data_IF_610692769970
#
_entry.id   IF_610692769970
#
_cell.length_a   1.000
_cell.length_b   1.000
_cell.length_c   1.000
_cell.angle_alpha   90.00
_cell.angle_beta   90.00
_cell.angle_gamma   90.00
#
_symmetry.space_group_name_H-M   'P 1'
#
loop_
_entity.id
_entity.type
_entity.pdbx_description
1 polymer ?
#
# COMPACT_ATOMS: atom_id res chain seq x y z
N UNK A 1 -31.61 -47.31 76.44
CA UNK A 1 -30.96 -45.74 76.01
C UNK A 1 -29.61 -45.68 76.05
N UNK A 2 -29.09 -45.81 77.03
CA UNK A 2 -26.95 -45.70 77.38
C UNK A 2 -26.57 -46.69 75.98
N UNK A 3 -26.95 -47.84 75.65
CA UNK A 3 -26.79 -48.81 74.60
C UNK A 3 -27.17 -48.05 73.73
N UNK A 4 -27.87 -47.17 72.95
CA UNK A 4 -28.28 -46.60 72.04
C UNK A 4 -27.48 -45.34 71.86
N UNK A 5 -26.92 -44.64 73.06
CA UNK A 5 -26.11 -43.65 72.44
C UNK A 5 -24.82 -44.38 72.30
N UNK A 6 -24.47 -44.96 73.11
CA UNK A 6 -22.95 -45.79 73.10
C UNK A 6 -22.63 -46.20 71.91
N UNK A 7 -23.72 -47.21 70.78
CA UNK A 7 -23.79 -47.41 69.37
C UNK A 7 -23.82 -46.43 68.93
N UNK A 8 -24.19 -44.93 68.94
CA UNK A 8 -24.73 -43.80 68.32
C UNK A 8 -23.04 -43.11 67.65
N UNK A 9 -22.81 -43.25 69.41
CA UNK A 9 -21.34 -42.81 68.88
C UNK A 9 -20.20 -43.21 68.39
N UNK A 10 -20.09 -44.59 69.00
CA UNK A 10 -19.42 -45.79 68.35
C UNK A 10 -19.34 -46.05 66.76
N UNK A 11 -20.57 -45.66 66.44
CA UNK A 11 -20.68 -45.44 64.81
C UNK A 11 -20.40 -43.92 63.75
N UNK A 12 -21.14 -42.91 64.87
CA UNK A 12 -20.59 -41.73 64.25
C UNK A 12 -18.91 -41.40 64.23
N UNK A 13 -18.48 -40.70 63.34
CA UNK A 13 -17.49 -39.95 62.67
C UNK A 13 -16.91 -38.98 63.67
N UNK A 14 -15.78 -39.32 64.21
CA UNK A 14 -15.10 -37.75 64.69
C UNK A 14 -15.59 -36.37 64.55
N UNK A 15 -15.88 -35.77 64.69
CA UNK A 15 -15.47 -34.36 64.25
C UNK A 15 -14.16 -33.97 64.19
N UNK A 16 -14.39 -33.06 63.07
CA UNK A 16 -13.06 -32.40 62.60
C UNK A 16 -12.55 -30.93 63.05
N UNK A 17 -13.31 -30.60 63.58
CA UNK A 17 -12.57 -29.80 64.44
C UNK A 17 -13.05 -29.58 66.05
N UNK A 18 -11.61 -29.33 67.18
CA UNK A 18 -10.75 -29.88 67.96
C UNK A 18 -11.92 -30.10 69.08
N UNK A 19 -13.09 -28.83 69.00
CA UNK A 19 -13.72 -28.48 70.36
C UNK A 19 -14.98 -29.69 70.36
N UNK A 20 -15.72 -30.07 69.00
CA UNK A 20 -16.55 -31.34 69.03
C UNK A 20 -15.73 -32.65 68.96
N UNK A 21 -15.06 -32.22 68.52
CA UNK A 21 -14.34 -33.99 69.08
C UNK A 21 -13.60 -34.07 70.75
N UNK A 22 -13.73 -32.97 71.20
CA UNK A 22 -13.39 -32.68 73.06
C UNK A 22 -14.65 -33.31 73.26
N UNK A 23 -15.53 -32.36 72.99
CA UNK A 23 -17.32 -32.83 73.24
C UNK A 23 -17.79 -34.37 73.32
N UNK A 24 -17.13 -34.55 72.09
CA UNK A 24 -17.69 -36.06 71.76
C UNK A 24 -16.74 -36.81 72.66
N UNK A 25 -15.15 -37.11 73.01
CA UNK A 25 -14.63 -37.75 73.93
C UNK A 25 -14.94 -37.50 74.90
N UNK A 26 -16.09 -36.29 75.60
CA UNK A 26 -16.13 -35.98 76.84
C UNK A 26 -17.96 -36.92 77.18
N UNK A 27 -18.81 -36.92 76.02
CA UNK A 27 -20.13 -37.83 75.91
C UNK A 27 -19.74 -38.95 76.02
N UNK A 28 -18.30 -39.75 75.42
CA UNK A 28 -18.11 -41.27 75.26
C UNK A 28 -17.89 -41.61 76.87
N UNK A 29 -16.95 -40.74 77.38
CA UNK A 29 -16.28 -41.59 78.88
C UNK A 29 -17.57 -41.51 79.61
N UNK A 30 -18.75 -40.09 79.44
CA UNK A 30 -19.81 -40.29 80.24
C UNK A 30 -20.78 -41.29 80.18
N UNK A 31 -21.17 -41.97 79.08
CA UNK A 31 -21.61 -43.37 78.25
C UNK A 31 -21.03 -44.31 78.63
N UNK A 32 -19.71 -45.05 78.95
CA UNK A 32 -19.58 -45.90 79.49
C UNK A 32 -19.05 -46.07 81.16
N UNK A 33 -18.87 -44.71 81.56
CA UNK A 33 -18.83 -44.46 83.01
C UNK A 33 -20.69 -45.02 83.57
N UNK A 34 -21.78 -44.63 82.33
CA UNK A 34 -22.62 -44.99 82.83
C UNK A 34 -23.54 -46.41 82.48
N UNK A 35 -23.14 -47.24 81.89
CA UNK A 35 -22.92 -48.80 80.97
C UNK A 35 -22.32 -49.08 82.00
N UNK A 36 -20.91 -48.83 82.81
CA UNK A 36 -20.39 -49.56 84.14
C UNK A 36 -21.42 -49.79 84.83
N UNK A 37 -21.86 -48.22 85.27
CA UNK A 37 -22.93 -48.40 86.73
C UNK A 37 -24.23 -49.76 86.38
N UNK A 38 -24.74 -49.56 84.79
CA UNK A 38 -25.67 -50.40 84.79
C UNK A 38 -25.29 -51.87 84.99
N UNK A 39 -24.25 -52.34 85.08
CA UNK A 39 -23.46 -53.51 84.81
C UNK A 39 -23.20 -54.00 86.36
N UNK A 40 -23.37 -53.17 87.21
CA UNK A 40 -23.57 -53.36 88.15
C UNK A 40 -25.24 -53.83 89.25
N UNK A 41 -25.78 -53.92 88.65
CA UNK A 41 -27.67 -54.35 88.81
C UNK A 41 -27.99 -53.41 89.35
N UNK A 42 -29.54 -53.13 88.72
CA UNK A 42 -30.89 -52.22 89.26
C UNK A 42 -30.35 -52.08 91.15
N UNK A 43 -30.28 -53.08 91.95
CA UNK A 43 -30.25 -53.43 93.64
C UNK A 43 -29.30 -52.20 94.28
N UNK A 44 -28.83 -51.28 93.30
CA UNK A 44 -27.80 -50.93 94.17
C UNK A 44 -27.85 -49.62 94.18
N UNK A 45 -29.04 -48.77 93.81
CA UNK A 45 -29.42 -47.35 92.75
C UNK A 45 -31.30 -47.41 93.79
N UNK A 46 -31.61 -46.15 94.18
CA UNK A 46 -32.59 -45.72 94.58
C UNK A 46 -33.20 -45.49 92.99
N UNK A 47 -35.02 -46.06 92.97
CA UNK A 47 -35.31 -45.79 91.98
C UNK A 47 -35.63 -44.32 92.00
N UNK A 48 -35.34 -43.17 92.62
CA UNK A 48 -35.53 -41.50 92.44
C UNK A 48 -34.46 -41.14 91.66
N UNK A 49 -33.14 -41.94 92.19
CA UNK A 49 -31.97 -41.63 91.53
C UNK A 49 -31.90 -42.17 89.99
N UNK A 50 -32.46 -43.46 89.49
CA UNK A 50 -32.65 -43.50 88.62
C UNK A 50 -33.78 -43.30 87.55
N UNK A 51 -34.51 -42.52 88.06
CA UNK A 51 -35.42 -41.87 87.72
C UNK A 51 -35.10 -40.54 87.10
N UNK A 52 -34.25 -39.92 88.23
CA UNK A 52 -33.79 -38.22 87.50
C UNK A 52 -32.45 -38.81 86.70
N UNK A 53 -31.93 -39.38 86.54
CA UNK A 53 -30.58 -39.98 85.72
C UNK A 53 -31.53 -40.29 84.14
N UNK A 54 -32.81 -40.74 84.16
CA UNK A 54 -33.49 -41.37 83.25
C UNK A 54 -33.78 -39.44 82.29
N UNK A 55 -34.19 -39.01 83.35
CA UNK A 55 -34.73 -37.60 82.64
C UNK A 55 -33.98 -36.74 82.21
N UNK A 56 -32.34 -36.86 82.93
CA UNK A 56 -30.96 -35.79 82.70
C UNK A 56 -30.76 -36.67 80.76
N UNK A 57 -30.76 -38.21 80.54
CA UNK A 57 -30.11 -38.40 79.70
C UNK A 57 -30.81 -38.35 78.84
N UNK A 58 -32.45 -37.53 78.93
CA UNK A 58 -33.60 -37.95 77.35
C UNK A 58 -32.79 -36.74 76.46
N UNK A 59 -32.89 -35.31 76.82
CA UNK A 59 -32.19 -34.51 75.62
C UNK A 59 -30.78 -34.99 74.90
N UNK A 60 -30.19 -35.09 75.86
CA UNK A 60 -28.78 -35.84 75.40
C UNK A 60 -29.08 -36.87 74.43
N UNK A 61 -29.44 -38.10 74.50
CA UNK A 61 -29.96 -39.02 73.58
C UNK A 61 -31.09 -38.26 72.33
N UNK A 62 -31.61 -37.25 72.74
CA UNK A 62 -31.99 -36.47 71.38
C UNK A 62 -30.97 -36.03 70.30
N UNK A 63 -30.25 -35.11 71.19
CA UNK A 63 -29.32 -34.16 70.25
C UNK A 63 -28.54 -35.73 69.70
N UNK A 64 -28.06 -36.10 70.25
CA UNK A 64 -26.95 -37.78 69.92
C UNK A 64 -27.60 -38.07 68.62
N UNK A 65 -29.29 -38.07 68.36
CA UNK A 65 -29.88 -38.94 67.57
C UNK A 65 -29.67 -38.09 66.35
N UNK A 66 -30.03 -37.04 66.38
CA UNK A 66 -30.02 -35.83 65.53
C UNK A 66 -28.29 -35.31 65.10
N UNK A 67 -27.42 -35.17 65.95
CA UNK A 67 -26.09 -35.42 65.49
C UNK A 67 -25.83 -36.79 64.29
N UNK A 68 -26.12 -37.27 64.48
CA UNK A 68 -26.24 -39.22 63.64
C UNK A 68 -26.78 -38.96 62.55
N UNK A 69 -28.28 -38.20 62.52
CA UNK A 69 -28.76 -37.65 61.52
C UNK A 69 -27.96 -36.85 60.28
N UNK A 70 -28.04 -35.68 61.01
CA UNK A 70 -26.95 -34.52 60.25
C UNK A 70 -25.36 -34.28 61.51
N UNK A 71 -24.28 -34.70 61.04
CA UNK A 71 -23.12 -34.67 61.62
C UNK A 71 -22.29 -33.60 61.52
N UNK A 72 -22.89 -32.56 60.28
CA UNK A 72 -22.05 -31.48 59.81
C UNK A 72 -22.53 -30.37 60.40
N UNK A 73 -23.97 -30.76 60.81
CA UNK A 73 -24.69 -29.39 62.09
C UNK A 73 -23.86 -29.89 63.13
N UNK A 74 -22.59 -29.09 63.68
CA UNK A 74 -21.78 -28.99 65.39
C UNK A 74 -22.58 -28.67 66.11
N UNK A 75 -23.80 -27.50 65.86
CA UNK A 75 -24.61 -27.79 67.17
C UNK A 75 -25.48 -28.63 67.99
N UNK A 76 -25.79 -29.85 66.77
CA UNK A 76 -25.83 -30.71 67.98
C UNK A 76 -25.37 -31.59 69.10
N UNK A 77 -24.03 -31.57 68.54
CA UNK A 77 -22.99 -32.00 69.53
C UNK A 77 -22.64 -31.29 70.47
N UNK A 78 -22.84 -30.38 70.32
CA UNK A 78 -22.46 -28.93 71.78
C UNK A 78 -23.64 -29.27 72.89
N UNK A 79 -24.76 -28.89 71.78
CA UNK A 79 -26.19 -29.26 72.62
C UNK A 79 -26.22 -30.40 73.77
N UNK A 80 -26.01 -31.39 73.15
CA UNK A 80 -25.89 -32.71 73.55
C UNK A 80 -24.69 -32.60 75.03
N UNK A 81 -23.51 -31.75 74.62
CA UNK A 81 -22.41 -31.62 75.81
C UNK A 81 -23.00 -30.72 76.80
N UNK A 82 -23.44 -29.49 76.58
CA UNK A 82 -24.51 -28.38 77.05
C UNK A 82 -25.47 -29.18 78.32
N UNK A 83 -26.27 -30.68 77.86
CA UNK A 83 -27.37 -31.18 78.31
C UNK A 83 -26.23 -32.41 79.40
N UNK A 84 -25.08 -32.56 78.88
CA UNK A 84 -24.39 -33.57 79.66
C UNK A 84 -23.98 -33.24 81.09
N UNK A 85 -24.01 -31.95 81.53
CA UNK A 85 -23.82 -31.44 82.61
C UNK A 85 -25.11 -31.87 83.73
N UNK A 86 -25.87 -31.89 82.72
CA UNK A 86 -27.11 -32.44 84.03
C UNK A 86 -27.11 -33.90 84.09
N UNK A 87 -26.73 -34.93 83.40
CA UNK A 87 -26.47 -36.61 83.57
C UNK A 87 -25.39 -36.52 84.19
N UNK A 88 -24.08 -35.61 84.49
CA UNK A 88 -22.73 -35.98 85.20
C UNK A 88 -23.78 -35.23 86.41
N UNK A 89 -24.38 -34.22 86.82
CA UNK A 89 -24.89 -34.13 88.48
C UNK A 89 -25.52 -34.90 89.15
N UNK A 90 -26.63 -35.55 87.87
CA UNK A 90 -27.50 -36.90 88.21
C UNK A 90 -26.75 -37.85 88.80
N UNK A 91 -25.29 -38.17 88.23
CA UNK A 91 -24.70 -39.36 88.16
C UNK A 91 -24.13 -39.12 89.72
N UNK A 92 -24.13 -38.15 90.28
CA UNK A 92 -23.41 -37.69 91.54
C UNK A 92 -24.54 -38.02 92.80
N UNK A 93 -25.67 -38.45 92.17
CA UNK A 93 -26.45 -39.33 93.13
C UNK A 93 -26.00 -40.64 93.59
N UNK A 94 -25.22 -41.49 92.36
CA UNK A 94 -24.98 -42.73 92.30
C UNK A 94 -24.21 -43.13 93.37
N UNK A 95 -23.80 -44.61 93.77
CA UNK A 95 -23.27 -44.67 94.64
C UNK A 95 -21.82 -45.14 93.50
N UNK A 96 -20.36 -44.50 94.30
CA UNK A 96 -19.01 -44.54 93.63
C UNK A 96 -18.73 -45.94 92.64
N UNK A 97 -18.76 -46.00 91.08
CA UNK A 97 -17.87 -47.13 90.77
C UNK A 97 -16.89 -47.45 91.64
N UNK A 98 -16.70 -48.76 92.03
CA UNK A 98 -14.89 -49.44 92.37
C UNK A 98 -14.00 -48.16 91.54
N UNK A 99 -12.69 -48.88 91.88
CA UNK A 99 -11.84 -48.32 90.93
C UNK A 99 -11.82 -49.07 89.71
N UNK A 100 -11.93 -50.73 89.92
CA UNK A 100 -12.05 -51.42 88.67
C UNK A 100 -13.22 -51.20 87.44
N UNK A 101 -14.17 -50.58 87.92
CA UNK A 101 -15.42 -50.27 87.52
C UNK A 101 -15.00 -49.03 86.07
N UNK A 102 -14.01 -48.08 87.26
CA UNK A 102 -14.41 -46.70 86.49
C UNK A 102 -12.63 -46.84 85.57
N UNK A 103 -11.58 -48.09 85.61
CA UNK A 103 -10.49 -48.29 84.79
C UNK A 103 -10.99 -48.94 83.97
N UNK A 104 -12.33 -50.13 83.79
CA UNK A 104 -12.81 -50.40 82.58
C UNK A 104 -13.56 -49.40 81.61
N UNK A 105 -13.93 -48.97 82.63
CA UNK A 105 -15.33 -47.25 81.87
C UNK A 105 -14.04 -46.38 80.96
N UNK A 106 -13.14 -45.95 81.32
CA UNK A 106 -12.18 -45.35 80.67
C UNK A 106 -11.30 -46.14 79.60
N UNK A 107 -11.02 -47.42 79.82
CA UNK A 107 -10.36 -47.96 78.71
C UNK A 107 -11.65 -48.54 77.75
N UNK A 108 -12.30 -48.87 77.98
CA UNK A 108 -13.47 -48.93 76.63
C UNK A 108 -13.78 -47.55 75.80
N UNK A 109 -13.43 -46.39 76.96
CA UNK A 109 -13.99 -45.27 76.20
C UNK A 109 -12.55 -44.51 75.23
N UNK A 110 -11.24 -44.92 75.69
CA UNK A 110 -10.54 -44.79 74.80
C UNK A 110 -10.12 -45.28 73.73
N UNK A 111 -10.39 -46.88 73.83
CA UNK A 111 -10.46 -48.21 72.81
C UNK A 111 -11.82 -47.73 71.69
N UNK A 112 -12.60 -46.74 71.98
CA UNK A 112 -13.89 -46.27 71.13
C UNK A 112 -13.62 -45.51 70.68
N UNK A 113 -12.93 -44.55 71.19
CA UNK A 113 -12.21 -43.09 70.64
C UNK A 113 -11.04 -43.72 69.29
N UNK A 114 -10.33 -44.20 69.83
CA UNK A 114 -9.08 -44.86 68.48
C UNK A 114 -10.09 -45.30 67.67
N UNK A 115 -10.85 -46.43 67.83
CA UNK A 115 -11.29 -46.70 66.66
C UNK A 115 -11.89 -46.05 65.47
N UNK A 116 -13.17 -44.77 65.98
CA UNK A 116 -13.17 -43.99 65.44
C UNK A 116 -12.72 -42.51 64.83
N UNK A 117 -11.19 -42.33 65.69
CA UNK A 117 -10.31 -41.87 65.18
C UNK A 117 -10.21 -42.67 63.87
N UNK A 118 -9.55 -44.22 63.73
CA UNK A 118 -9.15 -44.64 62.44
C UNK A 118 -9.38 -44.78 61.71
N UNK A 119 -11.23 -44.44 61.88
CA UNK A 119 -11.95 -44.68 60.69
C UNK A 119 -12.36 -43.23 59.75
N UNK A 120 -12.46 -41.84 60.72
CA UNK A 120 -12.05 -40.76 60.71
C UNK A 120 -10.85 -40.24 59.49
N UNK A 121 -9.19 -41.14 60.02
CA UNK A 121 -8.23 -40.62 59.06
C UNK A 121 -8.24 -41.77 57.78
N UNK A 122 -8.68 -43.06 57.71
CA UNK A 122 -9.46 -43.88 56.43
C UNK A 122 -10.09 -43.18 55.61
N UNK A 123 -11.20 -42.45 55.68
CA UNK A 123 -11.95 -41.15 55.40
C UNK A 123 -11.53 -40.14 54.90
N UNK A 124 -10.63 -39.48 55.52
CA UNK A 124 -9.82 -37.83 55.04
C UNK A 124 -9.01 -38.70 53.50
N UNK A 125 -7.98 -40.05 54.02
CA UNK A 125 -7.50 -40.72 53.04
C UNK A 125 -8.05 -40.71 51.96
N UNK A 126 -9.44 -41.64 51.90
CA UNK A 126 -10.20 -41.93 51.07
C UNK A 126 -10.86 -40.75 50.23
N UNK A 127 -11.01 -39.18 50.94
CA UNK A 127 -11.27 -38.27 50.54
C UNK A 127 -10.22 -37.39 49.68
N UNK A 128 -8.84 -37.45 50.34
CA UNK A 128 -8.01 -36.96 49.61
C UNK A 128 -7.65 -37.75 48.08
N UNK A 129 -7.55 -39.22 48.16
CA UNK A 129 -7.22 -39.91 47.06
C UNK A 129 -8.42 -39.51 45.95
N UNK A 130 -9.71 -39.36 46.30
CA UNK A 130 -10.77 -39.02 45.40
C UNK A 130 -10.60 -37.69 44.69
N UNK A 131 -10.17 -36.78 45.80
CA UNK A 131 -9.99 -35.21 44.88
C UNK A 131 -8.60 -35.33 44.46
N UNK A 132 -7.59 -35.95 44.26
CA UNK A 132 -6.29 -36.28 43.73
C UNK A 132 -7.16 -37.07 42.38
N UNK A 133 -7.96 -37.51 42.13
CA UNK A 133 -8.39 -38.60 40.77
C UNK A 133 -9.43 -37.11 40.08
N UNK A 134 -10.38 -36.69 41.07
CA UNK A 134 -10.44 -35.51 40.22
C UNK A 134 -10.03 -34.41 39.61
N UNK A 135 -8.75 -33.65 40.05
CA UNK A 135 -7.61 -33.10 40.08
C UNK A 135 -7.12 -33.26 38.58
N UNK A 136 -6.27 -35.05 38.51
CA UNK A 136 -6.56 -35.49 37.38
C UNK A 136 -7.16 -35.31 36.26
N UNK A 137 -8.59 -36.30 36.57
CA UNK A 137 -9.03 -36.09 35.42
C UNK A 137 -9.31 -34.28 34.83
N UNK A 138 -9.35 -32.78 35.66
CA UNK A 138 -9.55 -32.03 35.37
C UNK A 138 -8.22 -31.66 34.64
N UNK A 139 -6.61 -31.88 35.08
CA UNK A 139 -6.48 -31.63 34.42
C UNK A 139 -6.19 -32.36 33.00
N UNK A 140 -6.81 -33.79 32.37
CA UNK A 140 -6.92 -33.91 31.01
C UNK A 140 -7.81 -33.29 30.36
N UNK A 141 -8.82 -33.17 30.93
CA UNK A 141 -10.22 -32.15 30.46
C UNK A 141 -9.67 -30.62 30.04
N UNK A 142 -8.86 -30.03 30.97
CA UNK A 142 -8.25 -28.56 30.63
C UNK A 142 -7.10 -28.96 29.21
N UNK A 143 -6.51 -29.97 29.22
CA UNK A 143 -5.53 -30.01 27.83
C UNK A 143 -6.19 -30.97 26.61
N UNK A 144 -7.24 -31.52 26.94
CA UNK A 144 -8.27 -31.60 25.80
C UNK A 144 -8.31 -30.53 24.94
N UNK A 145 -9.36 -29.55 25.86
CA UNK A 145 -10.29 -28.54 25.63
C UNK A 145 -8.74 -27.25 24.96
N UNK A 146 -7.76 -27.39 25.38
CA UNK A 146 -6.71 -26.61 24.83
C UNK A 146 -6.48 -27.50 23.34
N UNK A 147 -6.14 -28.43 23.49
CA UNK A 147 -5.73 -28.68 22.20
C UNK A 147 -6.79 -28.61 21.18
N UNK A 148 -8.46 -28.94 21.40
CA UNK A 148 -9.71 -28.72 21.04
C UNK A 148 -9.50 -27.23 19.80
N UNK A 149 -9.21 -26.25 21.13
CA UNK A 149 -9.58 -25.11 20.57
C UNK A 149 -8.13 -24.34 19.56
N UNK A 150 -6.71 -24.89 19.98
CA UNK A 150 -5.79 -24.72 19.21
C UNK A 150 -5.84 -25.29 18.00
N UNK A 151 -6.76 -26.75 17.99
CA UNK A 151 -7.29 -26.85 16.10
C UNK A 151 -7.88 -26.18 15.62
N UNK A 152 -9.35 -25.65 16.60
CA UNK A 152 -10.64 -25.05 15.58
C UNK A 152 -10.03 -23.40 15.17
N UNK A 153 -9.16 -23.05 16.34
CA UNK A 153 -8.33 -21.39 15.76
C UNK A 153 -7.31 -21.93 14.61
N UNK A 154 -6.56 -22.64 14.10
CA UNK A 154 -5.94 -22.90 13.21
C UNK A 154 -6.73 -23.06 11.78
N UNK A 155 -7.84 -23.93 11.96
CA UNK A 155 -8.74 -24.36 11.05
C UNK A 155 -9.14 -22.66 10.55
N UNK A 156 -9.94 -21.90 11.38
CA UNK A 156 -10.79 -20.70 11.23
C UNK A 156 -9.62 -19.48 10.65
N UNK A 157 -8.45 -20.03 10.98
CA UNK A 157 -7.39 -19.06 10.50
C UNK A 157 -7.15 -19.25 9.05
N UNK A 158 -7.23 -20.56 8.74
CA UNK A 158 -6.76 -21.14 7.41
C UNK A 158 -8.11 -20.86 6.39
N UNK A 159 -8.89 -21.19 6.94
CA UNK A 159 -10.56 -20.68 6.02
C UNK A 159 -10.30 -19.59 5.65
N UNK A 160 -10.05 -18.49 7.11
CA UNK A 160 -10.15 -17.24 6.72
C UNK A 160 -9.55 -16.39 5.58
N UNK A 161 -8.20 -16.89 5.92
CA UNK A 161 -6.78 -16.30 4.90
C UNK A 161 -7.16 -17.10 3.46
N UNK A 162 -7.83 -18.41 3.55
CA UNK A 162 -8.25 -18.62 2.30
C UNK A 162 -8.74 -18.30 1.45
N UNK A 163 -9.93 -17.73 1.95
CA UNK A 163 -11.29 -17.04 1.77
C UNK A 163 -10.93 -15.68 1.42
N UNK A 164 -10.02 -14.72 2.07
CA UNK A 164 -9.16 -13.58 1.53
C UNK A 164 -8.41 -13.78 0.45
N UNK A 165 -8.00 -14.39 0.55
CA UNK A 165 -7.06 -14.96 -0.72
C UNK A 165 -7.61 -14.87 -2.32
N UNK A 166 -8.78 -16.02 -2.19
CA UNK A 166 -10.00 -15.92 -3.18
C UNK A 166 -10.62 -14.76 -3.33
N UNK A 167 -11.08 -13.74 -2.24
CA UNK A 167 -11.59 -12.61 -2.60
C UNK A 167 -10.71 -11.93 -3.20
N UNK A 168 -9.51 -11.35 -2.94
CA UNK A 168 -8.25 -10.88 -3.48
C UNK A 168 -8.06 -10.84 -5.12
N UNK A 169 -8.28 -12.40 -5.02
CA UNK A 169 -7.72 -12.81 -6.13
C UNK A 169 -9.23 -12.36 -7.32
N UNK A 170 -10.00 -12.70 -7.13
CA UNK A 170 -11.83 -12.23 -8.00
C UNK A 170 -11.23 -10.85 -7.78
N UNK A 171 -11.02 -9.77 -6.64
CA UNK A 171 -10.91 -8.21 -7.33
C UNK A 171 -9.98 -8.03 -8.59
N UNK A 172 -8.71 -8.60 -8.11
CA UNK A 172 -7.84 -8.02 -8.99
C UNK A 172 -7.74 -8.81 -10.78
N UNK A 173 -8.17 -9.78 -10.59
CA UNK A 173 -8.82 -10.13 -11.96
C UNK A 173 -9.14 -8.96 -13.05
N UNK A 174 -10.74 -8.57 -12.54
CA UNK A 174 -10.98 -7.63 -13.66
C UNK A 174 -10.03 -6.06 -13.91
N UNK A 175 -9.47 -5.54 -12.71
CA UNK A 175 -8.12 -4.96 -13.28
C UNK A 175 -6.99 -5.41 -13.68
N UNK A 176 -6.33 -6.78 -13.62
CA UNK A 176 -5.66 -7.22 -14.44
C UNK A 176 -6.13 -7.36 -15.92
N UNK A 177 -7.13 -7.33 -16.29
CA UNK A 177 -8.09 -7.75 -17.23
C UNK A 177 -8.25 -6.13 -18.03
N UNK A 178 -8.28 -4.65 -17.36
CA UNK A 178 -8.56 -3.69 -18.13
C UNK A 178 -7.20 -3.31 -17.83
N UNK A 179 -6.50 -3.45 -17.31
CA UNK A 179 -5.26 -2.69 -17.72
C UNK A 179 -4.43 -3.12 -18.52
N UNK A 180 -4.27 -4.89 -19.06
CA UNK A 180 -4.36 -5.33 -20.54
C UNK A 180 -4.69 -4.78 -21.88
N UNK A 181 -5.97 -4.44 -21.08
CA UNK A 181 -7.23 -4.00 -22.43
C UNK A 181 -6.41 -2.28 -22.48
N UNK A 182 -6.11 -1.64 -21.66
CA UNK A 182 -5.65 0.14 -21.38
C UNK A 182 -4.41 -0.57 -21.91
N UNK A 183 -3.67 -1.07 -21.97
CA UNK A 183 -2.03 -0.94 -22.67
C UNK A 183 -2.13 -1.50 -23.95
N UNK A 184 -2.79 -1.92 -24.10
CA UNK A 184 -3.11 -2.49 -25.41
C UNK A 184 -3.75 -1.69 -26.81
N UNK A 185 -4.85 -0.61 -26.09
CA UNK A 185 -5.30 0.70 -26.93
C UNK A 185 -4.18 1.79 -26.57
N UNK A 186 -3.61 1.65 -25.62
CA UNK A 186 -2.59 2.97 -25.71
C UNK A 186 -1.46 2.61 -26.75
N UNK A 187 -0.76 1.24 -26.92
CA UNK A 187 0.12 1.37 -27.93
C UNK A 187 -0.56 1.28 -29.48
N UNK A 188 -1.65 0.95 -29.47
CA UNK A 188 -2.73 1.32 -30.74
C UNK A 188 -2.57 2.83 -30.81
N UNK A 189 -2.76 3.48 -29.84
CA UNK A 189 -2.63 5.12 -30.46
C UNK A 189 -1.35 5.35 -30.49
N UNK A 190 -0.38 4.99 -29.73
CA UNK A 190 0.47 4.89 -30.16
C UNK A 190 1.18 5.11 -31.46
N UNK A 191 0.87 3.95 -31.76
CA UNK A 191 1.05 3.56 -33.72
C UNK A 191 0.58 4.42 -34.47
N UNK A 192 -0.78 4.68 -34.00
CA UNK A 192 -1.64 5.77 -34.92
C UNK A 192 -1.34 7.19 -35.16
N UNK A 193 -0.50 7.59 -33.51
CA UNK A 193 0.28 9.24 -33.71
C UNK A 193 1.53 9.15 -34.35
N UNK A 194 2.53 8.14 -34.42
CA UNK A 194 3.00 7.93 -35.12
C UNK A 194 3.52 8.02 -37.14
N UNK A 195 2.25 7.39 -37.06
CA UNK A 195 2.04 7.61 -38.61
C UNK A 195 1.57 8.78 -39.16
N UNK A 196 0.36 9.56 -38.39
CA UNK A 196 0.44 10.78 -38.50
C UNK A 196 1.17 11.52 -38.23
N UNK A 197 2.48 11.76 -37.98
CA UNK A 197 3.65 12.35 -37.31
C UNK A 197 4.38 12.38 -38.99
N UNK A 198 4.49 10.79 -39.42
CA UNK A 198 4.89 10.72 -40.90
C UNK A 198 4.53 11.42 -42.14
N UNK A 199 3.04 11.31 -41.59
CA UNK A 199 2.46 11.77 -42.63
C UNK A 199 2.20 13.41 -42.72
N UNK A 200 2.03 14.33 -41.65
CA UNK A 200 2.64 15.48 -41.26
C UNK A 200 3.85 15.79 -41.73
N UNK A 201 4.93 15.10 -41.53
CA UNK A 201 6.30 15.38 -42.30
C UNK A 201 6.21 15.27 -43.70
N UNK A 202 5.67 14.73 -44.25
CA UNK A 202 5.75 14.44 -45.83
C UNK A 202 5.21 15.26 -46.49
N UNK A 203 3.57 15.27 -45.69
CA UNK A 203 3.10 16.80 -46.64
C UNK A 203 3.29 18.04 -46.51
N UNK A 204 4.39 18.43 -44.96
CA UNK A 204 5.33 19.42 -45.01
C UNK A 204 5.67 19.80 -46.02
N UNK A 205 6.54 18.47 -46.22
CA UNK A 205 7.70 18.79 -47.24
C UNK A 205 7.69 18.46 -48.27
N UNK A 206 6.55 17.86 -48.77
CA UNK A 206 5.71 18.42 -49.92
C UNK A 206 5.04 19.49 -50.45
N UNK A 207 4.36 20.34 -49.17
CA UNK A 207 3.92 21.53 -49.49
C UNK A 207 5.50 23.25 -49.13
N UNK A 208 6.34 22.79 -48.75
CA UNK A 208 7.49 23.55 -48.55
C UNK A 208 8.33 23.27 -50.29
N UNK A 209 8.58 22.13 -50.53
CA UNK A 209 9.20 22.05 -51.78
C UNK A 209 8.06 22.89 -52.81
N UNK A 210 7.23 22.55 -52.98
CA UNK A 210 6.23 23.23 -53.81
C UNK A 210 5.97 25.05 -53.56
N UNK A 211 5.59 25.27 -52.18
CA UNK A 211 5.34 27.02 -52.13
C UNK A 211 7.05 27.07 -52.47
N UNK A 212 7.89 27.15 -52.34
CA UNK A 212 9.92 27.80 -52.40
C UNK A 212 10.04 27.60 -54.19
N UNK A 213 9.98 26.09 -55.03
CA UNK A 213 9.66 26.14 -56.24
C UNK A 213 8.98 26.91 -56.89
N UNK A 214 7.55 27.33 -56.39
CA UNK A 214 6.64 28.05 -56.94
C UNK A 214 7.07 29.43 -57.17
N UNK A 215 7.18 30.54 -55.85
CA UNK A 215 7.79 31.56 -56.04
C UNK A 215 8.95 31.92 -56.86
N UNK A 216 9.85 31.37 -56.48
CA UNK A 216 10.92 31.97 -57.90
C UNK A 216 10.42 31.67 -58.60
N UNK A 217 9.78 30.68 -59.61
CA UNK A 217 9.45 30.62 -60.85
C UNK A 217 9.32 31.80 -61.41
N UNK A 218 8.00 32.17 -60.39
CA UNK A 218 6.93 32.78 -61.15
C UNK A 218 7.61 34.50 -60.66
N UNK A 219 8.49 34.97 -59.95
CA UNK A 219 8.89 35.71 -60.07
C UNK A 219 10.48 36.17 -60.75
N UNK A 220 10.91 35.06 -61.56
CA UNK A 220 12.07 35.15 -62.08
C UNK A 220 11.05 35.35 -63.24
N UNK A 221 10.31 35.06 -63.72
CA UNK A 221 9.74 35.47 -64.89
C UNK A 221 9.02 36.60 -65.13
N UNK A 222 8.18 37.20 -63.99
CA UNK A 222 7.70 38.27 -63.95
C UNK A 222 8.92 39.17 -63.94
N UNK A 223 10.13 38.90 -63.97
CA UNK A 223 11.57 39.93 -63.66
C UNK A 223 11.66 40.15 -64.90
N UNK A 224 11.99 38.50 -65.73
CA UNK A 224 12.43 38.63 -67.11
C UNK A 224 11.62 39.53 -68.14
N UNK A 225 10.32 39.30 -67.99
CA UNK A 225 9.14 39.91 -69.07
C UNK A 225 9.78 41.76 -68.68
N UNK A 226 9.57 41.88 -67.47
CA UNK A 226 10.08 43.21 -67.35
C UNK A 226 11.19 44.17 -67.62
N UNK A 227 11.92 43.08 -68.03
CA UNK A 227 13.83 43.37 -68.39
C UNK A 227 13.76 43.48 -69.95
N UNK A 228 13.09 42.45 -70.84
CA UNK A 228 12.63 42.87 -72.09
C UNK A 228 11.81 44.06 -72.17
N UNK A 229 10.91 44.26 -71.58
CA UNK A 229 10.19 45.42 -71.96
C UNK A 229 11.04 46.73 -71.99
N UNK A 230 11.94 46.93 -70.65
CA UNK A 230 12.76 48.00 -70.80
C UNK A 230 13.84 48.21 -71.27
N UNK A 231 14.09 46.64 -72.44
CA UNK A 231 15.27 46.79 -73.78
C UNK A 231 14.46 47.10 -75.04
N UNK A 232 13.45 46.68 -75.03
CA UNK A 232 12.04 47.26 -76.19
C UNK A 232 12.36 48.40 -75.98
N UNK A 233 11.74 49.25 -75.21
CA UNK A 233 10.94 50.76 -74.75
C UNK A 233 12.61 51.07 -74.92
N UNK A 234 13.87 51.22 -74.58
CA UNK A 234 15.21 51.79 -75.00
C UNK A 234 15.54 51.60 -75.94
N UNK A 235 15.54 50.29 -76.45
CA UNK A 235 15.60 49.97 -78.52
C UNK A 235 14.88 51.18 -78.98
N UNK A 236 13.73 51.32 -78.55
CA UNK A 236 12.49 52.18 -79.37
C UNK A 236 13.13 54.04 -79.29
N UNK A 237 13.51 53.95 -78.30
CA UNK A 237 13.95 55.44 -77.93
C UNK A 237 15.23 56.09 -78.35
N UNK A 238 16.12 55.02 -78.09
CA UNK A 238 17.63 55.24 -79.02
C UNK A 238 17.21 55.07 -80.65
N UNK A 239 16.90 54.04 -81.18
CA UNK A 239 16.77 54.59 -82.39
C UNK A 239 15.62 55.34 -83.16
N UNK A 240 14.72 56.21 -82.05
CA UNK A 240 14.33 56.85 -82.75
C UNK A 240 14.96 58.37 -82.50
N UNK A 241 16.16 58.53 -81.30
CA UNK A 241 16.98 59.45 -81.26
C UNK A 241 18.11 59.97 -82.23
N UNK A 242 18.60 58.39 -82.53
CA UNK A 242 20.01 58.37 -83.81
C UNK A 242 18.98 58.59 -85.11
N UNK A 243 17.88 58.15 -85.44
CA UNK A 243 17.33 58.26 -86.33
C UNK A 243 16.94 59.72 -86.40
N UNK A 244 16.57 60.25 -85.95
CA UNK A 244 16.41 61.88 -85.55
C UNK A 244 17.54 62.40 -85.67
N UNK A 245 18.56 62.39 -85.45
CA UNK A 245 20.26 62.60 -85.69
C UNK A 245 20.91 62.72 -87.07
N UNK A 246 20.21 61.27 -87.65
CA UNK A 246 20.88 60.77 -89.25
C UNK A 246 19.48 61.78 -90.15
N UNK A 247 18.65 61.47 -90.10
CA UNK A 247 17.56 62.62 -91.06
C UNK A 247 17.61 64.10 -90.51
N UNK A 248 18.37 64.86 -89.56
CA UNK A 248 19.03 66.05 -89.61
C UNK A 248 20.60 66.09 -90.09
N UNK A 249 21.23 65.47 -89.63
CA UNK A 249 22.70 65.42 -90.57
C UNK A 249 22.46 65.55 -92.75
N UNK A 250 21.27 64.45 -92.48
CA UNK A 250 20.99 64.22 -93.68
C UNK A 250 20.40 65.51 -95.11
N UNK A 251 19.25 66.24 -94.06
CA UNK A 251 18.63 67.22 -94.37
C UNK A 251 18.82 68.52 -94.29
N UNK A 252 19.84 68.47 -93.47
CA UNK A 252 19.81 70.30 -93.22
C UNK A 252 21.22 70.78 -93.47
N UNK A 253 21.83 70.20 -94.69
CA UNK A 253 23.00 70.44 -95.41
C UNK A 253 22.93 71.89 -96.05
N UNK A 254 21.57 72.49 -96.12
CA UNK A 254 20.92 73.50 -96.82
C UNK A 254 20.58 74.59 -96.00
N UNK A 255 20.41 74.73 -94.64
CA UNK A 255 19.73 75.69 -93.78
C UNK A 255 21.14 76.57 -92.65
N UNK A 256 21.48 77.36 -92.50
CA UNK A 256 22.24 78.25 -91.79
C UNK A 256 21.73 78.52 -90.58
N UNK A 257 21.03 77.91 -89.98
CA UNK A 257 20.39 78.46 -88.54
C UNK A 257 21.29 77.99 -87.26
N UNK A 258 22.16 77.87 -86.66
CA UNK A 258 22.77 77.58 -85.43
C UNK A 258 21.92 77.22 -84.23
N UNK A 259 20.80 78.05 -83.77
CA UNK A 259 20.12 77.90 -82.74
C UNK A 259 19.18 76.35 -82.78
N UNK A 260 19.59 76.47 -84.29
CA UNK A 260 18.07 75.01 -84.16
C UNK A 260 19.07 73.45 -84.43
N UNK A 261 20.33 73.65 -84.88
CA UNK A 261 21.07 72.23 -84.61
C UNK A 261 21.27 72.49 -83.28
N UNK A 262 21.49 73.17 -82.26
CA UNK A 262 21.91 72.74 -81.06
C UNK A 262 20.79 72.56 -80.34
N UNK A 263 19.45 73.25 -80.50
CA UNK A 263 18.03 72.50 -80.07
C UNK A 263 17.85 70.81 -79.88
N UNK A 264 18.76 70.88 -81.79
CA UNK A 264 18.04 69.10 -82.13
C UNK A 264 19.23 68.18 -81.79
N UNK A 265 20.23 68.48 -81.68
CA UNK A 265 21.79 68.05 -80.87
C UNK A 265 21.50 67.77 -79.29
N UNK A 266 20.72 68.80 -78.53
CA UNK A 266 20.60 68.91 -76.87
C UNK A 266 19.54 67.60 -77.29
N UNK A 267 18.41 67.29 -77.46
CA UNK A 267 17.34 66.40 -77.91
C UNK A 267 17.66 65.15 -77.95
N UNK A 268 18.54 64.75 -78.99
CA UNK A 268 19.21 63.82 -79.52
C UNK A 268 19.69 63.30 -77.92
N UNK A 269 21.00 64.25 -77.80
CA UNK A 269 21.97 63.87 -76.56
C UNK A 269 20.34 63.40 -75.35
N UNK A 270 19.75 64.07 -74.62
CA UNK A 270 18.55 63.63 -74.09
C UNK A 270 17.98 62.61 -74.20
N UNK A 271 17.50 62.22 -75.59
CA UNK A 271 17.05 60.82 -75.96
C UNK A 271 17.96 59.66 -75.82
N UNK A 272 18.96 59.73 -75.98
CA UNK A 272 20.49 58.78 -75.95
C UNK A 272 20.38 58.41 -74.05
N UNK A 273 20.32 59.55 -73.43
CA UNK A 273 20.21 59.56 -71.99
C UNK A 273 19.35 58.61 -71.34
N UNK A 274 18.00 59.27 -71.81
CA UNK A 274 17.12 58.15 -71.72
C UNK A 274 17.25 57.21 -71.97
N UNK A 275 17.33 56.75 -72.92
CA UNK A 275 18.00 55.12 -73.69
C UNK A 275 18.63 54.11 -72.63
N UNK A 276 19.96 55.34 -72.27
CA UNK A 276 20.89 54.70 -70.89
C UNK A 276 20.24 54.49 -69.73
N UNK A 277 19.27 55.09 -69.37
CA UNK A 277 18.42 55.06 -68.41
C UNK A 277 18.15 53.49 -68.12
N UNK A 278 16.86 53.52 -69.50
CA UNK A 278 16.36 52.28 -70.02
C UNK A 278 17.11 51.24 -69.86
N UNK A 279 17.95 50.90 -70.27
CA UNK A 279 19.12 49.84 -70.43
C UNK A 279 19.31 49.63 -69.27
N UNK A 280 19.59 50.47 -68.30
CA UNK A 280 20.42 50.18 -67.02
C UNK A 280 19.36 49.90 -66.03
N UNK A 281 17.90 49.93 -66.69
CA UNK A 281 16.45 49.20 -65.40
C UNK A 281 16.73 47.93 -66.17
N UNK A 282 16.79 47.68 -67.38
CA UNK A 282 16.33 46.20 -67.71
C UNK A 282 17.62 45.43 -67.18
N UNK A 283 18.81 45.56 -67.48
CA UNK A 283 20.09 45.11 -66.81
C UNK A 283 20.02 44.72 -65.41
N UNK A 284 18.99 45.50 -64.47
CA UNK A 284 18.85 45.77 -62.97
C UNK A 284 17.87 44.12 -62.95
N UNK A 285 16.94 43.98 -64.27
CA UNK A 285 15.70 42.94 -63.89
C UNK A 285 16.20 42.10 -64.30
N UNK A 286 17.25 42.00 -65.48
CA UNK A 286 18.10 40.59 -66.29
C UNK A 286 19.01 40.54 -65.08
N UNK A 287 19.54 40.83 -64.17
CA UNK A 287 20.08 40.39 -62.92
C UNK A 287 18.96 39.98 -61.91
N UNK A 288 18.23 40.25 -61.67
CA UNK A 288 17.31 39.58 -60.62
C UNK A 288 16.55 38.25 -60.63
N UNK A 289 16.17 38.35 -62.36
CA UNK A 289 15.93 37.36 -62.91
C UNK A 289 16.34 36.04 -63.04
N UNK A 290 18.08 36.25 -63.34
CA UNK A 290 19.07 35.80 -63.43
C UNK A 290 19.27 34.66 -62.04
N UNK A 291 19.19 35.65 -60.97
CA UNK A 291 19.43 35.32 -59.64
C UNK A 291 18.80 34.54 -59.18
N UNK A 292 17.12 35.18 -59.14
CA UNK A 292 15.76 34.43 -58.99
C UNK A 292 16.08 32.78 -59.75
N UNK A 293 16.24 32.61 -60.91
CA UNK A 293 16.20 31.34 -61.55
C UNK A 293 17.53 30.37 -61.21
N UNK A 294 18.50 30.97 -61.07
CA UNK A 294 20.18 30.70 -59.93
C UNK A 294 19.44 29.90 -58.65
N UNK A 295 18.91 30.25 -57.92
CA UNK A 295 18.05 29.81 -56.63
C UNK A 295 17.27 28.88 -56.73
N UNK A 296 16.43 29.18 -57.59
CA UNK A 296 15.16 28.20 -58.10
C UNK A 296 15.96 26.77 -58.51
N UNK A 297 17.04 26.85 -59.57
CA UNK A 297 17.54 25.41 -59.60
C UNK A 297 18.05 24.77 -58.78
N UNK A 298 18.95 25.55 -57.61
CA UNK A 298 20.01 24.98 -56.45
C UNK A 298 18.65 24.32 -55.93
N UNK A 299 17.67 24.99 -55.17
CA UNK A 299 16.84 24.67 -54.71
C UNK A 299 15.83 22.99 -55.12
N UNK A 300 16.30 23.18 -56.12
CA UNK A 300 15.39 21.72 -56.73
C UNK A 300 16.40 20.66 -56.80
N UNK A 301 17.33 20.79 -57.02
CA UNK A 301 18.55 19.85 -57.04
C UNK A 301 19.33 19.95 -56.33
N UNK A 302 19.34 20.44 -54.44
CA UNK A 302 20.39 20.31 -53.43
C UNK A 302 18.94 18.82 -53.02
N UNK A 303 17.90 18.40 -53.09
CA UNK A 303 17.63 17.26 -53.04
C UNK A 303 18.67 16.10 -53.39
N UNK A 304 18.24 16.04 -54.95
CA UNK A 304 19.33 15.27 -55.41
C UNK A 304 20.75 14.76 -54.76
N UNK A 305 21.26 16.00 -54.18
CA UNK A 305 22.55 16.15 -54.00
C UNK A 305 23.24 15.81 -52.47
N UNK A 306 21.90 15.90 -51.84
CA UNK A 306 21.85 15.60 -50.40
C UNK A 306 21.43 14.04 -50.02
N UNK A 307 20.88 13.65 -51.26
CA UNK A 307 20.30 12.22 -50.38
C UNK A 307 21.08 10.92 -50.93
N UNK A 308 22.29 11.24 -50.89
CA UNK A 308 23.63 10.20 -51.02
C UNK A 308 24.47 10.40 -49.69
N UNK A 309 24.13 11.21 -48.75
CA UNK A 309 24.61 12.30 -47.41
C UNK A 309 23.91 10.68 -46.37
N UNK A 310 24.56 11.18 -45.45
CA UNK A 310 23.97 10.56 -43.94
C UNK A 310 22.98 11.57 -43.40
N UNK A 311 21.95 10.95 -42.63
CA UNK A 311 21.00 11.97 -42.58
C UNK A 311 21.09 12.91 -41.41
N UNK A 312 22.15 13.50 -40.50
CA UNK A 312 22.55 14.09 -39.76
C UNK A 312 23.29 15.46 -40.89
N UNK A 313 24.10 14.91 -41.60
CA UNK A 313 24.57 15.66 -42.99
C UNK A 313 23.66 16.66 -43.35
N UNK A 314 22.80 15.27 -44.13
CA UNK A 314 21.33 15.86 -44.93
C UNK A 314 20.97 17.04 -44.23
N UNK A 315 20.17 16.59 -43.30
CA UNK A 315 19.74 18.26 -41.52
C UNK A 315 20.33 19.03 -41.55
N UNK A 316 21.73 19.04 -41.21
CA UNK A 316 22.53 20.17 -40.99
C UNK A 316 22.59 21.12 -42.31
N UNK A 317 23.18 20.11 -43.77
CA UNK A 317 22.88 21.17 -44.83
C UNK A 317 21.59 21.68 -45.21
N UNK A 318 20.70 21.03 -45.05
CA UNK A 318 19.21 21.56 -45.10
C UNK A 318 18.96 22.81 -44.67
N UNK A 319 19.58 23.09 -43.47
CA UNK A 319 18.98 24.24 -42.17
C UNK A 319 20.12 25.13 -42.27
N UNK A 320 21.68 24.93 -42.72
CA UNK A 320 22.09 26.01 -43.64
C UNK A 320 22.06 26.64 -44.58
N UNK A 321 21.18 26.31 -45.38
CA UNK A 321 20.52 26.97 -46.82
C UNK A 321 18.94 27.59 -46.53
N UNK A 322 18.13 26.65 -45.25
CA UNK A 322 17.40 27.40 -44.85
C UNK A 322 17.56 28.54 -44.05
N UNK A 323 18.37 29.01 -43.33
CA UNK A 323 19.37 30.04 -42.36
C UNK A 323 19.21 31.44 -43.46
N UNK A 324 20.22 30.97 -44.69
CA UNK A 324 20.99 31.53 -45.75
C UNK A 324 19.46 32.15 -46.32
N UNK A 325 19.14 31.73 -46.87
CA UNK A 325 17.76 31.68 -47.88
C UNK A 325 16.79 32.57 -47.53
N UNK A 326 16.02 32.28 -45.78
CA UNK A 326 14.66 33.25 -45.59
C UNK A 326 15.25 33.94 -44.69
N UNK A 327 16.51 33.75 -43.82
CA UNK A 327 16.45 35.05 -42.81
C UNK A 327 17.36 35.61 -42.79
N UNK A 328 18.72 35.47 -44.09
CA UNK A 328 19.63 36.21 -44.81
C UNK A 328 19.27 37.10 -45.68
N UNK A 329 18.00 36.02 -46.19
CA UNK A 329 17.87 36.92 -47.83
C UNK A 329 18.96 37.03 -48.80
N UNK A 330 20.53 36.47 -48.57
CA UNK A 330 21.04 36.67 -49.76
C UNK A 330 21.30 35.38 -50.49
N UNK A 331 20.52 35.82 -51.94
CA UNK A 331 20.49 35.00 -53.21
C UNK A 331 21.89 34.48 -53.64
N UNK A 332 22.87 35.23 -53.73
CA UNK A 332 24.09 34.54 -54.38
C UNK A 332 24.81 34.07 -53.26
N UNK A 333 26.30 33.42 -53.10
CA UNK A 333 26.88 33.80 -52.39
C UNK A 333 27.69 35.34 -52.43
N UNK A 334 28.40 35.63 -51.27
CA UNK A 334 28.92 36.78 -51.07
C UNK A 334 29.79 37.25 -52.56
N UNK A 335 29.71 38.13 -53.23
CA UNK A 335 30.71 38.28 -53.97
C UNK A 335 31.84 38.98 -53.49
N UNK A 336 32.96 38.52 -54.46
CA UNK A 336 34.52 38.06 -54.30
C UNK A 336 34.83 39.54 -53.68
N UNK A 337 34.79 40.39 -53.33
CA UNK A 337 35.14 41.84 -52.22
C UNK A 337 34.54 41.51 -50.57
N UNK A 338 34.18 40.44 -50.33
CA UNK A 338 34.23 39.78 -48.73
C UNK A 338 35.29 38.64 -48.76
N UNK A 339 36.47 38.70 -48.80
CA UNK A 339 37.63 38.19 -48.58
C UNK A 339 37.31 37.10 -46.98
N UNK A 340 36.49 36.90 -47.19
CA UNK A 340 36.60 35.90 -45.16
C UNK A 340 35.11 35.19 -44.81
N UNK A 341 34.04 34.81 -46.28
CA UNK A 341 33.21 34.10 -45.71
C UNK A 341 33.32 32.97 -46.96
N UNK A 342 33.61 31.44 -46.20
CA UNK A 342 33.42 30.10 -46.89
C UNK A 342 32.42 29.19 -45.93
N UNK A 343 31.16 29.05 -46.56
CA UNK A 343 30.44 28.12 -45.80
C UNK A 343 30.81 26.76 -45.46
N UNK A 344 31.62 26.28 -46.11
CA UNK A 344 31.81 25.37 -46.07
C UNK A 344 32.54 24.95 -44.65
N UNK A 345 33.68 25.65 -44.48
CA UNK A 345 34.58 26.10 -43.34
C UNK A 345 33.67 26.32 -42.12
N UNK A 346 32.45 26.92 -42.16
CA UNK A 346 31.93 27.39 -41.02
C UNK A 346 30.83 26.41 -40.67
N UNK A 347 30.86 25.49 -41.30
CA UNK A 347 29.78 24.30 -41.32
C UNK A 347 31.17 23.00 -40.56
N UNK A 348 32.35 23.08 -41.48
CA UNK A 348 32.94 21.98 -40.82
C UNK A 348 33.32 22.11 -39.79
N UNK A 349 33.81 23.73 -38.89
CA UNK A 349 33.99 24.18 -37.81
C UNK A 349 32.82 23.98 -36.72
N UNK A 350 31.35 24.13 -37.28
CA UNK A 350 30.49 23.55 -36.35
C UNK A 350 30.23 22.32 -35.96
N UNK A 351 30.61 21.37 -37.14
CA UNK A 351 30.77 19.43 -36.67
C UNK A 351 31.21 19.61 -36.17
N UNK A 352 33.01 20.18 -36.06
CA UNK A 352 33.99 19.72 -35.34
C UNK A 352 34.03 19.85 -34.07
N UNK A 353 33.42 21.07 -33.94
CA UNK A 353 33.12 21.51 -32.28
C UNK A 353 32.51 20.86 -31.67
N UNK A 354 31.35 20.46 -32.35
CA UNK A 354 30.23 19.49 -31.88
C UNK A 354 31.05 18.16 -31.37
N UNK A 355 31.43 17.56 -31.96
CA UNK A 355 32.64 16.53 -32.16
C UNK A 355 33.33 16.46 -31.04
N UNK A 356 33.98 17.13 -30.73
CA UNK A 356 34.79 17.80 -29.68
C UNK A 356 33.53 18.12 -27.95
N UNK A 357 32.69 18.84 -28.35
CA UNK A 357 31.73 18.65 -27.36
C UNK A 357 31.29 17.10 -26.72
N UNK A 358 30.75 16.37 -27.30
CA UNK A 358 30.52 15.06 -27.31
C UNK A 358 31.61 14.57 -26.66
N UNK A 359 33.13 14.57 -27.33
CA UNK A 359 33.42 13.71 -26.43
C UNK A 359 34.09 14.25 -24.86
N UNK A 360 33.81 15.35 -24.74
CA UNK A 360 34.32 16.00 -23.60
C UNK A 360 33.18 15.78 -22.57
N UNK A 361 32.00 14.97 -23.02
CA UNK A 361 30.83 14.45 -22.38
C UNK A 361 30.83 12.94 -21.70
N UNK A 362 32.05 12.32 -22.25
CA UNK A 362 31.91 10.44 -21.71
C UNK A 362 33.34 10.48 -21.00
#
# INVERSE_FOLDING_TARGET
MVEKMHTTLSEAAIPDDKESAESYARLLRVVEELAAHRSQGPDLYSRTALQNLMSALTPVSTSLTQFREDPEEGGHLENAEEDLDQVVHAMGDLPPLPPKGKAAAAGKAAATYERASIKSLERWQQQSQDLEEKLSELEADVANLTKNADSRIQQAIDDAVKSALESQAAEWQPVMASLKAEEAEAKSEVSEMRSLHNDAKSILAAVADKAVASDYRENARNKSVGGWIWDVIGTAIGLGALWLLAYHLLEVANERSIPLALTRLGVSVAGLGLAALCFGRARTFHKESRLAKRTDLRIRTVKGFIATMDEETQEAVLQGMAERLYMRGELEPVSEDDENFDPLERIRERVSLRRVANEDET
#
